data_IF_293122030613
#
_entry.id   IF_293122030613
#
_cell.length_a   1.000
_cell.length_b   1.000
_cell.length_c   1.000
_cell.angle_alpha   90.00
_cell.angle_beta   90.00
_cell.angle_gamma   90.00
#
_symmetry.space_group_name_H-M   'P 1'
#
loop_
_entity.id
_entity.type
_entity.pdbx_description
1 polymer ?
#
# COMPACT_ATOMS: atom_id res chain seq x y z
N UNK A 1 -8.03 -72.25 56.29
CA UNK A 1 -9.52 -72.25 55.79
C UNK A 1 -9.43 -71.91 54.73
N UNK A 2 -9.77 -72.11 53.40
CA UNK A 2 -9.48 -71.71 52.34
C UNK A 2 -10.53 -70.81 51.75
N UNK A 3 -10.40 -69.37 51.05
CA UNK A 3 -11.46 -68.53 50.25
C UNK A 3 -10.79 -68.97 49.07
N UNK A 4 -11.24 -69.22 47.74
CA UNK A 4 -11.31 -69.46 46.60
C UNK A 4 -10.72 -68.20 45.50
N UNK A 5 -9.79 -68.54 44.61
CA UNK A 5 -9.68 -67.85 43.49
C UNK A 5 -10.64 -67.93 42.43
N UNK A 6 -11.37 -67.33 41.88
CA UNK A 6 -11.73 -67.20 40.61
C UNK A 6 -10.85 -66.56 39.69
N UNK A 7 -11.18 -67.89 38.19
CA UNK A 7 -9.96 -67.21 37.26
C UNK A 7 -11.42 -66.56 36.54
N UNK A 8 -10.92 -65.56 35.86
CA UNK A 8 -11.70 -64.57 34.50
C UNK A 8 -10.80 -65.14 33.43
N UNK A 9 -11.36 -65.39 32.37
CA UNK A 9 -10.50 -66.02 31.38
C UNK A 9 -10.91 -64.70 30.58
N UNK A 10 -9.44 -63.97 30.22
CA UNK A 10 -9.60 -63.14 29.10
C UNK A 10 -9.73 -63.23 27.31
N UNK A 11 -10.69 -62.90 26.93
CA UNK A 11 -11.25 -62.93 25.36
C UNK A 11 -10.40 -62.18 24.63
N UNK A 12 -9.27 -62.52 23.79
CA UNK A 12 -8.40 -61.78 23.03
C UNK A 12 -9.29 -61.83 21.63
N UNK A 13 -10.07 -60.07 21.72
CA UNK A 13 -10.63 -59.83 20.30
C UNK A 13 -9.54 -59.39 19.12
N UNK A 14 -9.12 -60.25 18.19
CA UNK A 14 -8.44 -59.46 17.31
C UNK A 14 -8.66 -58.10 16.72
N UNK A 15 -8.53 -56.71 16.92
CA UNK A 15 -9.59 -55.35 15.64
C UNK A 15 -8.24 -55.33 14.96
N UNK A 16 -8.53 -55.61 13.43
CA UNK A 16 -7.66 -54.63 12.76
C UNK A 16 -7.86 -53.45 12.42
N UNK A 17 -6.84 -52.82 12.76
CA UNK A 17 -7.33 -51.61 12.48
C UNK A 17 -6.73 -51.25 11.12
N UNK A 18 -7.60 -50.62 10.16
CA UNK A 18 -7.75 -50.39 8.68
C UNK A 18 -6.96 -48.83 8.84
N UNK A 19 -5.69 -48.72 8.64
CA UNK A 19 -5.37 -47.33 9.08
C UNK A 19 -5.34 -46.94 7.24
N UNK A 20 -6.62 -46.03 7.73
CA UNK A 20 -6.92 -45.06 6.33
C UNK A 20 -5.58 -43.58 6.42
N UNK A 21 -4.95 -43.94 5.25
CA UNK A 21 -4.31 -43.11 5.02
C UNK A 21 -5.25 -41.83 4.94
N UNK A 22 -4.86 -40.56 5.80
CA UNK A 22 -5.71 -39.40 5.21
C UNK A 22 -4.70 -39.16 4.32
N UNK A 23 -5.37 -38.36 3.19
CA UNK A 23 -5.14 -37.92 2.16
C UNK A 23 -4.40 -36.30 2.87
N UNK A 24 -3.38 -35.70 3.01
CA UNK A 24 -3.49 -34.12 3.33
C UNK A 24 -3.96 -33.62 2.00
N UNK A 25 -4.74 -32.99 1.60
CA UNK A 25 -5.57 -32.14 1.51
C UNK A 25 -4.48 -31.03 1.09
N UNK A 26 -3.38 -30.60 0.20
CA UNK A 26 -2.87 -29.69 0.07
C UNK A 26 -3.54 -28.27 0.56
N UNK A 27 -3.67 -27.58 0.93
CA UNK A 27 -4.26 -26.12 1.28
C UNK A 27 -4.35 -25.70 0.00
N UNK A 28 -5.65 -25.73 -0.70
CA UNK A 28 -5.43 -24.70 -2.26
C UNK A 28 -4.37 -23.63 -1.68
N UNK A 29 -4.02 -23.07 -2.83
CA UNK A 29 -3.21 -21.99 -3.03
C UNK A 29 -3.86 -20.79 -2.74
N UNK A 30 -3.15 -19.84 -1.26
CA UNK A 30 -4.02 -18.75 -1.27
C UNK A 30 -4.27 -17.59 -1.95
N UNK A 31 -5.13 -17.09 -2.42
CA UNK A 31 -6.03 -16.48 -3.51
C UNK A 31 -4.78 -14.86 -3.31
N UNK A 32 -4.69 -14.28 -4.41
CA UNK A 32 -4.36 -13.42 -4.72
C UNK A 32 -5.64 -12.35 -5.38
N UNK A 33 -5.43 -10.99 -4.67
CA UNK A 33 -6.04 -10.04 -4.98
C UNK A 33 -6.03 -8.95 -6.20
N UNK A 34 -7.27 -8.38 -6.78
CA UNK A 34 -7.03 -7.87 -8.36
C UNK A 34 -8.42 -6.66 -7.54
N UNK A 35 -8.04 -5.57 -7.48
CA UNK A 35 -9.37 -4.77 -7.14
C UNK A 35 -10.01 -4.27 -8.44
N UNK A 36 -11.10 -4.25 -8.30
CA UNK A 36 -12.14 -4.19 -9.86
C UNK A 36 -11.86 -3.46 -10.57
N UNK A 37 -11.11 -2.11 -9.97
CA UNK A 37 -10.71 -0.63 -10.51
C UNK A 37 -9.35 -0.76 -11.03
N UNK A 38 -8.85 -1.88 -10.83
CA UNK A 38 -7.32 -1.86 -11.17
C UNK A 38 -7.28 -2.60 -12.61
N UNK A 39 -6.11 -2.08 -13.63
CA UNK A 39 -6.41 -2.12 -15.48
C UNK A 39 -5.45 -2.56 -15.49
N UNK A 40 -5.73 -3.69 -16.95
CA UNK A 40 -4.10 -3.86 -17.50
C UNK A 40 -4.41 -4.02 -19.16
N UNK A 41 -3.98 -3.96 -19.92
CA UNK A 41 -4.42 -4.16 -22.02
C UNK A 41 -4.35 -5.01 -22.27
N UNK A 42 -3.54 -6.55 -20.90
CA UNK A 42 -3.55 -7.85 -20.98
C UNK A 42 -3.36 -8.23 -20.13
N UNK A 43 -3.96 -9.00 -19.47
CA UNK A 43 -4.35 -9.94 -18.27
C UNK A 43 -3.73 -10.97 -18.51
N UNK A 44 -3.37 -11.69 -19.61
CA UNK A 44 -2.74 -12.88 -19.65
C UNK A 44 -1.54 -12.95 -19.79
N UNK A 45 -0.61 -11.54 -20.18
CA UNK A 45 0.48 -10.96 -20.06
C UNK A 45 0.97 -10.94 -18.17
N UNK A 46 0.17 -10.73 -17.23
CA UNK A 46 0.28 -10.22 -15.79
C UNK A 46 0.33 -11.79 -15.02
N UNK A 47 1.04 -11.83 -14.67
CA UNK A 47 1.42 -13.12 -13.68
C UNK A 47 1.46 -12.81 -12.14
N UNK A 48 1.09 -13.00 -11.67
CA UNK A 48 0.87 -13.10 -9.78
C UNK A 48 0.75 -14.19 -9.31
N UNK A 49 2.47 -14.09 -8.54
CA UNK A 49 1.99 -14.88 -7.22
C UNK A 49 0.97 -14.92 -6.26
N UNK A 50 1.24 -15.95 -5.25
CA UNK A 50 0.31 -15.83 -3.95
C UNK A 50 0.19 -15.09 -3.16
N UNK A 51 -0.71 -14.61 -2.48
CA UNK A 51 -1.37 -13.88 -1.66
C UNK A 51 -0.39 -11.62 -1.99
N UNK A 52 -0.55 -11.53 -3.42
CA UNK A 52 -0.65 -10.46 -4.33
C UNK A 52 -1.47 -9.58 -3.86
N UNK A 53 -1.45 -8.41 -3.68
CA UNK A 53 -2.63 -7.28 -3.63
C UNK A 53 -2.62 -6.31 -4.43
N UNK A 54 -3.09 -6.22 -6.00
CA UNK A 54 -3.37 -4.78 -6.49
C UNK A 54 -4.30 -4.07 -5.62
N UNK A 55 -4.23 -3.18 -5.73
CA UNK A 55 -4.97 -2.27 -4.98
C UNK A 55 -6.00 -1.39 -6.22
N UNK A 56 -6.64 -0.06 -5.63
CA UNK A 56 -7.13 0.71 -6.64
C UNK A 56 -6.83 1.05 -7.86
N UNK A 57 -6.97 1.36 -8.74
CA UNK A 57 -6.51 2.04 -10.15
C UNK A 57 -5.10 2.04 -10.46
N UNK A 58 -4.65 0.71 -9.77
CA UNK A 58 -3.21 0.63 -10.24
C UNK A 58 -3.30 0.31 -11.57
N UNK A 59 -2.45 0.59 -12.31
CA UNK A 59 -2.58 0.07 -13.97
C UNK A 59 -1.42 -0.18 -14.32
N UNK A 60 -1.44 -1.96 -15.24
CA UNK A 60 -0.10 -3.24 -15.34
C UNK A 60 -0.63 -3.04 -16.40
N UNK A 61 -0.20 -2.22 -17.65
CA UNK A 61 0.62 -2.04 -19.18
C UNK A 61 1.28 -2.82 -19.55
N UNK A 62 1.30 -3.61 -20.26
CA UNK A 62 2.11 -4.91 -20.74
C UNK A 62 2.36 -4.06 -22.72
N UNK A 63 2.17 -3.23 -22.93
CA UNK A 63 2.82 -2.52 -24.14
C UNK A 63 1.83 -3.27 -25.43
N UNK A 64 0.61 -3.70 -25.11
CA UNK A 64 0.21 -3.92 -26.64
C UNK A 64 0.14 -6.15 -26.44
N UNK A 65 0.66 -6.42 -25.20
CA UNK A 65 0.98 -8.05 -24.99
C UNK A 65 1.98 -8.84 -25.46
N UNK A 66 3.48 -7.98 -26.33
CA UNK A 66 4.79 -8.77 -26.43
C UNK A 66 5.46 -9.12 -24.76
N UNK A 67 5.54 -8.14 -23.81
CA UNK A 67 6.07 -7.87 -22.73
C UNK A 67 4.90 -8.43 -21.84
N UNK A 68 6.19 -8.77 -20.65
CA UNK A 68 5.30 -9.98 -19.29
C UNK A 68 5.41 -8.80 -17.70
N UNK A 69 4.84 -8.50 -17.12
CA UNK A 69 4.84 -8.04 -15.88
C UNK A 69 4.34 -9.51 -15.00
N UNK A 70 5.89 -9.87 -14.27
CA UNK A 70 5.65 -10.81 -13.18
C UNK A 70 6.05 -10.44 -11.89
N UNK A 71 4.85 -10.85 -10.98
CA UNK A 71 5.27 -9.76 -9.54
C UNK A 71 4.77 -11.66 -8.48
N UNK A 72 5.92 -11.28 -7.73
CA UNK A 72 6.35 -12.73 -6.90
C UNK A 72 5.60 -12.96 -5.71
N UNK A 73 5.33 -13.54 -4.80
CA UNK A 73 4.45 -14.03 -3.86
C UNK A 73 4.45 -12.58 -2.52
N UNK A 74 3.35 -12.69 -2.21
CA UNK A 74 3.35 -11.46 -0.65
C UNK A 74 3.72 -10.29 -1.15
N UNK A 75 3.76 -9.96 -2.64
CA UNK A 75 3.91 -8.51 -2.92
C UNK A 75 2.92 -7.81 -3.05
N UNK A 76 2.83 -6.61 -3.24
CA UNK A 76 1.75 -5.42 -3.50
C UNK A 76 1.91 -4.33 -4.48
N UNK A 77 0.71 -3.97 -5.16
CA UNK A 77 1.23 -2.73 -6.28
C UNK A 77 -0.14 -1.78 -5.76
N UNK A 78 0.14 -1.13 -4.91
CA UNK A 78 -0.93 -0.05 -4.17
C UNK A 78 -1.54 0.82 -4.93
N UNK A 79 -2.44 1.80 -4.83
CA UNK A 79 -3.20 2.84 -4.80
C UNK A 79 -2.79 3.16 -6.61
N UNK A 80 -3.02 3.59 -7.62
CA UNK A 80 -2.95 4.42 -8.36
C UNK A 80 -1.15 4.00 -9.07
N UNK A 81 -0.37 3.07 -8.35
CA UNK A 81 1.05 2.62 -9.30
C UNK A 81 0.41 2.18 -10.84
N UNK A 82 1.65 2.58 -11.13
CA UNK A 82 2.16 2.54 -13.12
C UNK A 82 2.84 1.52 -12.87
N UNK A 83 2.66 -0.02 -13.51
CA UNK A 83 3.45 -0.30 -14.39
C UNK A 83 3.37 -0.17 -16.07
N UNK A 84 4.99 0.23 -16.22
CA UNK A 84 4.69 0.16 -17.72
C UNK A 84 5.94 -0.50 -18.67
N UNK A 85 5.09 -2.01 -18.92
CA UNK A 85 6.17 -2.46 -19.66
C UNK A 85 6.32 -2.16 -21.02
N UNK A 86 5.94 -1.32 -21.63
CA UNK A 86 5.91 -1.17 -23.06
C UNK A 86 7.36 -1.24 -23.70
N UNK A 87 8.27 -0.94 -22.94
CA UNK A 87 9.62 -0.78 -23.53
C UNK A 87 10.83 -2.10 -22.83
N UNK A 88 10.12 -2.95 -22.26
CA UNK A 88 10.37 -4.16 -21.38
C UNK A 88 9.37 -4.73 -20.26
N UNK A 89 10.08 -6.12 -20.39
CA UNK A 89 9.02 -6.63 -19.51
C UNK A 89 9.83 -6.48 -17.80
N UNK A 90 8.46 -6.73 -17.14
CA UNK A 90 8.86 -5.73 -15.39
C UNK A 90 8.96 -7.36 -14.57
N UNK A 91 9.48 -7.39 -13.79
CA UNK A 91 9.85 -8.59 -12.57
C UNK A 91 9.91 -8.37 -11.32
N UNK A 92 9.12 -8.29 -10.53
CA UNK A 92 9.07 -8.09 -9.18
C UNK A 92 9.58 -10.08 -8.58
N UNK A 93 10.24 -9.77 -7.59
CA UNK A 93 10.54 -10.47 -6.47
C UNK A 93 9.31 -11.29 -5.67
N UNK A 94 9.49 -12.13 -4.33
CA UNK A 94 8.73 -12.12 -3.32
C UNK A 94 8.99 -10.67 -2.26
N UNK A 95 7.98 -10.23 -1.59
CA UNK A 95 7.46 -8.99 -0.89
C UNK A 95 8.18 -7.67 -1.27
N UNK A 96 7.56 -7.58 -3.03
CA UNK A 96 8.11 -6.35 -3.26
C UNK A 96 6.90 -5.49 -2.78
N UNK A 97 6.89 -4.20 -2.58
CA UNK A 97 5.90 -3.39 -2.12
C UNK A 97 5.92 -2.08 -3.04
N UNK A 98 5.43 -1.98 -3.83
CA UNK A 98 5.50 -0.40 -4.74
C UNK A 98 3.94 0.13 -4.07
N UNK A 99 4.56 0.84 -3.44
CA UNK A 99 3.41 1.94 -2.68
C UNK A 99 2.31 2.78 -3.09
N UNK A 100 1.50 3.53 -2.93
CA UNK A 100 0.44 4.22 -3.55
C UNK A 100 1.40 5.52 -5.01
N UNK A 101 0.82 5.29 -5.76
CA UNK A 101 1.67 6.26 -6.96
C UNK A 101 2.48 5.94 -7.50
N UNK A 102 3.58 4.92 -6.74
CA UNK A 102 5.04 5.19 -7.59
C UNK A 102 4.71 4.31 -9.12
N UNK A 103 6.18 4.61 -9.98
CA UNK A 103 6.19 4.45 -11.39
C UNK A 103 7.19 3.23 -11.10
N UNK A 104 6.68 2.28 -12.67
CA UNK A 104 7.81 1.33 -12.86
C UNK A 104 7.81 0.88 -14.49
N UNK A 105 8.80 1.35 -15.02
CA UNK A 105 8.84 1.58 -16.10
C UNK A 105 9.92 0.31 -16.63
N UNK A 106 9.43 -0.55 -17.52
CA UNK A 106 10.44 -1.80 -18.00
C UNK A 106 11.38 -1.29 -18.76
N UNK A 107 12.87 -2.43 -19.36
CA UNK A 107 12.80 -3.08 -18.32
C UNK A 107 13.42 -3.14 -17.42
N UNK A 108 12.55 -3.74 -15.90
CA UNK A 108 13.00 -3.57 -14.63
C UNK A 108 12.78 -4.52 -14.19
N UNK A 109 13.45 -4.96 -12.68
CA UNK A 109 13.79 -5.54 -11.95
C UNK A 109 14.07 -4.95 -10.55
N UNK A 110 12.54 -5.41 -9.50
CA UNK A 110 12.67 -5.28 -8.06
C UNK A 110 13.06 -6.59 -6.91
N UNK A 111 13.19 -6.35 -6.33
CA UNK A 111 13.44 -7.66 -5.61
C UNK A 111 14.01 -9.35 -5.74
N UNK A 112 14.26 -9.06 -7.14
CA UNK A 112 14.86 -10.47 -7.50
C UNK A 112 16.19 -10.99 -7.26
N UNK A 113 17.20 -10.01 -7.55
CA UNK A 113 18.67 -9.97 -7.28
C UNK A 113 19.23 -9.47 -5.84
N UNK A 114 20.15 -9.64 -5.27
CA UNK A 114 20.92 -9.26 -4.05
C UNK A 114 20.76 -10.14 -2.83
N UNK A 115 21.01 -9.76 -1.93
CA UNK A 115 20.40 -10.39 -0.24
C UNK A 115 20.23 -10.08 0.39
N UNK A 116 19.56 -10.87 1.46
CA UNK A 116 18.54 -10.81 3.07
C UNK A 116 19.93 -10.21 3.59
N UNK A 117 19.33 -9.53 4.96
CA UNK A 117 19.85 -9.72 5.90
C UNK A 117 19.93 -10.82 6.76
N UNK A 118 21.19 -11.22 7.84
CA UNK A 118 21.07 -12.13 8.15
C UNK A 118 20.73 -13.85 7.61
N UNK A 119 20.81 -14.19 6.17
CA UNK A 119 21.42 -14.66 5.94
C UNK A 119 19.61 -15.44 5.36
N UNK A 120 18.52 -14.53 5.46
CA UNK A 120 17.32 -14.84 5.23
C UNK A 120 17.28 -15.12 3.80
N UNK A 121 16.09 -16.08 3.02
CA UNK A 121 15.83 -16.30 1.74
C UNK A 121 15.06 -15.41 0.98
N UNK A 122 14.14 -14.82 2.34
CA UNK A 122 13.32 -13.54 1.70
C UNK A 122 13.38 -12.10 2.71
N UNK A 123 13.32 -11.21 2.17
CA UNK A 123 12.82 -10.02 2.59
C UNK A 123 12.39 -9.09 1.53
N UNK A 124 11.76 -7.42 2.31
CA UNK A 124 10.99 -7.24 1.49
C UNK A 124 11.76 -6.35 0.45
N UNK A 125 11.60 -5.66 -0.51
CA UNK A 125 11.89 -4.14 -1.21
C UNK A 125 11.20 -3.14 -1.32
N UNK A 126 11.40 -1.98 -1.48
CA UNK A 126 9.99 -1.15 -1.39
C UNK A 126 10.63 0.19 -2.18
N UNK A 127 9.30 0.86 -3.36
CA UNK A 127 9.35 1.82 -4.46
C UNK A 127 8.54 2.29 -3.35
N UNK A 128 8.56 4.06 -2.79
CA UNK A 128 7.91 4.56 -1.93
C UNK A 128 7.09 5.37 -2.81
N UNK A 129 6.23 6.12 -1.89
CA UNK A 129 4.93 6.92 -2.74
C UNK A 129 5.20 8.20 -4.04
N UNK A 130 4.89 7.99 -4.95
CA UNK A 130 4.92 8.98 -6.35
C UNK A 130 6.54 8.43 -6.77
N UNK A 131 7.22 7.21 -6.21
CA UNK A 131 8.76 7.63 -6.51
C UNK A 131 8.79 6.87 -8.00
N UNK A 132 9.98 6.94 -8.76
CA UNK A 132 9.94 6.54 -10.02
C UNK A 132 11.36 5.43 -10.65
N UNK A 133 10.79 4.18 -10.52
CA UNK A 133 11.82 3.51 -11.03
C UNK A 133 12.01 2.67 -12.57
N UNK A 134 12.49 3.68 -13.76
CA UNK A 134 12.70 3.84 -14.86
C UNK A 134 14.08 2.90 -15.50
N UNK A 135 13.53 1.39 -15.88
CA UNK A 135 15.07 0.84 -16.45
C UNK A 135 15.42 0.10 -15.55
N UNK A 136 15.25 -0.15 -14.62
CA UNK A 136 16.82 -0.07 -13.39
C UNK A 136 16.02 -1.25 -12.64
N UNK A 137 17.18 -2.14 -11.81
CA UNK A 137 17.11 -2.71 -10.67
C UNK A 137 17.18 -2.37 -9.14
N UNK A 138 16.03 -2.61 -8.61
CA UNK A 138 16.15 -2.54 -7.18
C UNK A 138 16.47 -3.75 -6.64
N UNK A 139 17.52 -4.17 -5.78
CA UNK A 139 17.91 -4.96 -5.17
C UNK A 139 16.45 -5.73 -3.90
N UNK A 140 16.59 -7.10 -3.68
CA UNK A 140 16.66 -7.35 -2.04
C UNK A 140 16.57 -6.35 -0.81
N UNK A 141 16.42 -6.03 -0.39
CA UNK A 141 16.57 -5.31 1.32
C UNK A 141 16.86 -4.00 0.85
N UNK A 142 16.60 -3.57 -0.10
CA UNK A 142 17.03 -2.07 -1.09
C UNK A 142 15.35 -0.93 -0.74
N UNK A 143 15.83 0.50 -0.95
CA UNK A 143 14.67 1.46 -0.93
C UNK A 143 14.60 2.66 -1.82
N UNK A 144 13.57 2.71 -2.50
CA UNK A 144 13.46 4.34 -3.15
C UNK A 144 12.38 5.22 -2.66
N UNK A 145 13.01 5.94 -1.73
CA UNK A 145 12.40 7.34 -1.13
C UNK A 145 10.95 7.89 -2.09
N UNK A 146 10.41 8.49 -1.55
CA UNK A 146 9.26 9.67 -2.12
C UNK A 146 9.35 10.49 -2.62
N UNK A 147 8.80 10.22 -3.86
CA UNK A 147 9.46 11.46 -5.08
C UNK A 147 11.01 11.44 -5.57
N UNK A 148 11.61 9.73 -5.17
CA UNK A 148 13.12 9.92 -5.81
C UNK A 148 12.91 9.19 -6.94
N UNK A 149 13.85 9.36 -8.11
CA UNK A 149 13.67 8.74 -9.53
C UNK A 149 14.96 8.13 -9.57
N UNK A 150 15.00 7.01 -9.71
CA UNK A 150 16.09 6.10 -10.38
C UNK A 150 15.83 5.87 -11.61
N UNK A 151 16.96 6.33 -12.65
CA UNK A 151 17.41 6.03 -13.69
C UNK A 151 17.44 4.84 -14.35
N UNK A 152 17.33 4.82 -16.11
CA UNK A 152 17.64 3.50 -16.93
C UNK A 152 19.25 3.61 -16.48
N UNK A 153 19.07 1.73 -16.14
CA UNK A 153 20.08 1.23 -16.13
C UNK A 153 21.03 0.97 -14.60
N UNK A 154 20.36 2.22 -13.45
CA UNK A 154 20.78 1.97 -12.19
C UNK A 154 20.83 0.82 -11.60
N UNK A 155 21.35 0.12 -10.64
CA UNK A 155 21.33 -0.49 -9.39
C UNK A 155 21.55 -0.27 -8.57
N UNK A 156 20.41 -0.11 -7.21
CA UNK A 156 20.47 0.33 -5.95
C UNK A 156 20.42 -1.08 -5.69
N UNK A 157 21.61 -1.13 -4.42
CA UNK A 157 21.84 -2.46 -3.91
C UNK A 157 21.34 -2.52 -2.17
N UNK A 158 21.06 -4.27 -2.45
CA UNK A 158 21.27 -4.40 -0.75
C UNK A 158 21.75 -3.98 0.48
N UNK A 159 20.94 -3.33 0.91
CA UNK A 159 20.96 -2.73 2.07
C UNK A 159 21.27 -1.38 1.72
N UNK A 160 20.70 -0.55 0.82
CA UNK A 160 20.95 0.94 0.43
C UNK A 160 19.49 1.27 0.22
N UNK A 161 19.42 2.86 0.32
CA UNK A 161 18.13 3.38 -0.43
C UNK A 161 18.22 4.83 -0.93
N UNK A 162 17.32 5.26 -1.66
CA UNK A 162 17.53 6.34 -2.27
C UNK A 162 16.55 7.41 -1.48
N UNK A 163 17.36 8.32 -1.23
CA UNK A 163 16.24 9.14 0.24
C UNK A 163 15.24 10.22 -1.12
N UNK A 164 13.89 10.52 -0.49
CA UNK A 164 13.06 11.26 -0.68
C UNK A 164 13.55 12.75 -1.41
N UNK A 165 13.12 12.44 -3.02
CA UNK A 165 13.39 13.55 -4.11
C UNK A 165 14.49 13.26 -4.89
N UNK A 166 15.54 12.78 -4.80
CA UNK A 166 16.69 12.50 -5.47
C UNK A 166 16.30 11.39 -6.54
N UNK A 167 17.90 11.97 -7.41
CA UNK A 167 17.54 11.17 -8.62
C UNK A 167 19.25 10.62 -8.61
N UNK A 168 19.37 9.66 -9.27
CA UNK A 168 20.27 8.95 -9.43
C UNK A 168 20.42 8.12 -10.56
N UNK A 169 21.98 9.12 -11.30
CA UNK A 169 21.73 8.71 -13.12
C UNK A 169 22.63 7.07 -13.36
N UNK A 170 23.37 6.71 -12.01
CA UNK A 170 24.31 5.77 -12.17
C UNK A 170 24.99 5.55 -10.89
N UNK A 171 25.16 3.97 -11.30
CA UNK A 171 25.47 3.46 -9.44
C UNK A 171 26.40 4.16 -8.49
N UNK A 172 27.23 5.15 -9.26
CA UNK A 172 28.22 5.71 -8.25
C UNK A 172 27.27 6.90 -7.16
N UNK A 173 26.26 7.29 -8.07
CA UNK A 173 25.31 8.45 -7.56
C UNK A 173 24.60 7.63 -6.15
N UNK A 174 24.01 6.67 -6.57
CA UNK A 174 23.57 5.43 -5.43
C UNK A 174 24.18 5.72 -4.24
N UNK A 175 25.20 5.63 -4.28
CA UNK A 175 25.98 5.19 -2.94
C UNK A 175 26.75 6.98 -2.57
N UNK A 176 26.49 7.63 -3.56
CA UNK A 176 26.80 9.55 -2.99
C UNK A 176 25.59 10.18 -2.59
N UNK A 177 24.67 10.02 -3.24
CA UNK A 177 23.43 10.53 -2.56
C UNK A 177 21.99 9.53 -2.23
N UNK A 178 22.43 8.46 -1.90
CA UNK A 178 21.63 7.26 -1.13
C UNK A 178 21.84 7.19 0.80
N UNK A 179 21.52 6.72 1.02
CA UNK A 179 21.56 6.15 2.55
C UNK A 179 21.69 4.96 2.89
N UNK A 180 22.46 3.74 4.27
CA UNK A 180 22.07 2.60 4.49
C UNK A 180 20.30 2.33 4.95
N UNK A 181 19.98 1.27 4.37
CA UNK A 181 18.81 1.47 5.26
C UNK A 181 18.95 0.68 6.67
N UNK A 182 17.63 1.22 7.27
CA UNK A 182 18.37 0.83 8.97
C UNK A 182 17.17 0.11 9.09
N UNK A 183 17.30 -0.52 10.70
CA UNK A 183 16.41 -1.54 11.17
C UNK A 183 15.21 -0.91 11.31
N UNK A 184 15.01 0.81 11.39
CA UNK A 184 13.42 0.65 11.72
C UNK A 184 12.80 1.01 10.11
N UNK A 185 13.71 1.00 9.07
CA UNK A 185 13.44 1.01 7.32
C UNK A 185 12.84 -0.65 7.36
N UNK A 186 13.56 -1.97 8.12
CA UNK A 186 13.13 -3.18 7.91
C UNK A 186 11.69 -2.98 8.56
N UNK A 187 11.41 -2.93 9.63
CA UNK A 187 10.39 -2.59 10.29
C UNK A 187 9.15 -2.45 9.57
N UNK A 188 9.58 -1.13 9.39
CA UNK A 188 8.42 -0.46 8.47
C UNK A 188 7.72 -1.60 7.14
N UNK A 189 9.19 -2.03 5.96
CA UNK A 189 8.68 -2.49 5.17
C UNK A 189 8.01 -3.75 5.56
N UNK A 190 8.35 -4.83 6.53
CA UNK A 190 7.73 -6.02 6.90
C UNK A 190 6.24 -5.93 7.73
N UNK A 191 5.83 -4.44 8.08
CA UNK A 191 4.56 -3.88 8.40
C UNK A 191 3.61 -3.82 6.99
N UNK A 192 4.22 -3.25 5.89
CA UNK A 192 3.84 -3.13 5.37
C UNK A 192 3.17 -4.51 4.39
N UNK A 193 4.13 -5.53 3.90
CA UNK A 193 3.78 -6.86 3.90
C UNK A 193 2.52 -7.46 4.62
N UNK A 194 2.84 -7.38 6.22
CA UNK A 194 2.27 -8.37 6.76
C UNK A 194 0.51 -7.53 6.33
N UNK A 195 0.16 -6.46 6.58
CA UNK A 195 -1.14 -5.86 6.27
C UNK A 195 -1.51 -6.56 4.50
N UNK A 196 -0.83 -5.74 3.85
CA UNK A 196 -1.05 -6.26 2.69
C UNK A 196 -1.30 -7.68 2.16
N UNK A 197 -0.73 -8.65 2.42
CA UNK A 197 -1.13 -9.87 2.32
C UNK A 197 -2.34 -10.30 3.21
N UNK A 198 -2.89 -9.50 4.49
CA UNK A 198 -4.09 -9.66 4.84
C UNK A 198 -5.33 -8.92 3.74
N UNK A 199 -4.72 -7.84 3.07
CA UNK A 199 -5.54 -7.56 2.03
C UNK A 199 -5.89 -8.45 1.08
N UNK A 200 -5.02 -8.92 0.73
CA UNK A 200 -4.77 -9.85 -0.43
C UNK A 200 -6.24 -11.41 0.00
N UNK A 201 -5.96 -11.88 1.33
CA UNK A 201 -7.30 -12.69 1.74
C UNK A 201 -8.12 -12.22 1.57
N UNK A 202 -8.17 -11.34 2.63
CA UNK A 202 -9.64 -10.48 2.95
C UNK A 202 -10.24 -9.80 2.19
N UNK A 203 -9.74 -9.12 0.59
CA UNK A 203 -10.90 -8.58 -0.47
C UNK A 203 -11.47 -9.88 -1.21
N UNK A 204 -10.39 -11.04 -1.37
CA UNK A 204 -10.21 -12.35 -1.98
C UNK A 204 -11.31 -12.86 -1.85
N UNK A 205 -11.77 -13.15 -0.49
CA UNK A 205 -12.91 -13.65 0.63
C UNK A 205 -14.19 -12.87 0.02
N UNK A 206 -14.18 -11.64 0.15
CA UNK A 206 -15.03 -10.45 0.37
C UNK A 206 -15.48 -10.68 -1.50
N UNK A 207 -14.61 -10.69 -2.12
CA UNK A 207 -15.42 -10.65 -4.01
C UNK A 207 -15.79 -11.81 -4.34
N UNK A 208 -15.49 -12.94 -3.67
CA UNK A 208 -16.15 -14.19 -4.22
C UNK A 208 -17.36 -14.58 -3.26
N UNK A 209 -17.63 -13.93 -2.59
CA UNK A 209 -19.04 -13.65 -1.79
C UNK A 209 -19.77 -12.71 -2.44
N UNK A 210 -19.20 -11.84 -2.20
CA UNK A 210 -19.93 -10.58 -3.66
C UNK A 210 -19.18 -9.50 -4.23
N UNK A 211 -19.02 -9.22 -5.53
CA UNK A 211 -18.49 -8.91 -6.59
C UNK A 211 -18.73 -6.97 -5.98
N UNK A 212 -19.76 -7.33 -5.72
CA UNK A 212 -20.31 -5.73 -5.66
C UNK A 212 -19.76 -5.16 -4.53
N UNK A 213 -19.57 -6.03 -3.52
CA UNK A 213 -19.00 -5.22 -1.89
C UNK A 213 -17.34 -4.94 -2.09
N UNK A 214 -16.58 -4.88 -3.34
CA UNK A 214 -15.26 -4.79 -3.25
C UNK A 214 -15.36 -3.24 -4.47
N UNK A 215 -16.61 -2.63 -4.52
CA UNK A 215 -16.53 -1.70 -5.85
C UNK A 215 -17.23 -0.15 -5.08
N UNK A 216 -16.69 0.93 -5.53
CA UNK A 216 -17.55 1.90 -5.20
C UNK A 216 -16.57 2.49 -4.21
N UNK A 217 -17.99 2.61 -2.91
CA UNK A 217 -18.25 2.90 -1.94
C UNK A 217 -18.58 1.84 -1.33
N UNK A 218 -18.31 1.63 -0.47
CA UNK A 218 -18.38 0.02 0.50
C UNK A 218 -17.17 -0.59 1.64
N UNK A 219 -17.73 -1.34 2.29
CA UNK A 219 -16.95 -1.55 3.47
C UNK A 219 -15.16 -2.52 3.07
N UNK A 220 -14.87 -2.31 4.29
CA UNK A 220 -13.59 -3.05 4.28
C UNK A 220 -13.65 -4.34 4.70
N UNK A 221 -12.97 -5.50 4.71
CA UNK A 221 -12.98 -6.68 4.65
C UNK A 221 -12.81 -7.24 6.24
N UNK A 222 -12.76 -6.53 7.20
CA UNK A 222 -12.21 -6.75 8.43
C UNK A 222 -11.46 -7.89 8.74
N UNK A 223 -11.99 -8.56 9.99
CA UNK A 223 -11.54 -9.87 10.30
C UNK A 223 -9.74 -10.42 10.41
N UNK A 224 -9.05 -8.80 9.94
CA UNK A 224 -7.89 -9.08 10.47
C UNK A 224 -7.11 -8.79 11.64
N UNK A 225 -5.76 -8.75 12.16
CA UNK A 225 -5.15 -8.42 13.69
C UNK A 225 -5.41 -6.68 13.73
N UNK A 226 -5.19 -6.13 12.36
CA UNK A 226 -5.35 -4.40 12.81
C UNK A 226 -6.73 -4.02 12.48
N UNK A 227 -7.27 -5.00 11.63
CA UNK A 227 -8.79 -4.26 11.14
C UNK A 227 -10.06 -5.77 12.31
N UNK A 228 -10.67 -5.43 12.93
CA UNK A 228 -11.22 -6.56 13.58
C UNK A 228 -12.61 -6.42 13.19
N UNK A 229 -13.11 -5.34 12.51
CA UNK A 229 -14.49 -5.27 12.06
C UNK A 229 -14.33 -4.47 11.10
N UNK A 230 -15.71 -5.31 9.66
CA UNK A 230 -15.96 -4.62 8.90
C UNK A 230 -16.73 -3.47 8.93
N UNK A 231 -16.79 -2.58 8.52
CA UNK A 231 -17.29 -1.28 8.40
C UNK A 231 -17.63 -0.24 7.16
N UNK A 232 -18.72 -0.16 7.10
CA UNK A 232 -19.28 0.92 5.71
C UNK A 232 -18.64 2.34 6.07
N UNK A 233 -17.77 3.32 5.11
CA UNK A 233 -17.94 4.38 5.23
C UNK A 233 -19.57 5.47 5.88
N UNK A 234 -19.67 6.61 6.14
CA UNK A 234 -20.29 7.79 6.61
C UNK A 234 -20.03 8.81 5.68
N UNK A 235 -21.41 8.83 4.72
CA UNK A 235 -21.26 10.37 4.70
C UNK A 235 -22.80 11.19 5.16
N UNK A 236 -21.73 12.60 5.38
CA UNK A 236 -23.12 13.55 6.00
C UNK A 236 -23.47 12.54 7.67
N UNK A 237 -22.88 11.68 8.19
CA UNK A 237 -23.76 11.23 9.28
C UNK A 237 -24.65 10.14 8.78
N UNK A 238 -24.29 9.82 7.84
CA UNK A 238 -25.55 8.12 7.55
C UNK A 238 -24.17 7.22 6.96
N UNK A 239 -24.48 5.81 6.94
CA UNK A 239 -23.73 4.77 6.94
C UNK A 239 -23.99 5.02 4.85
N UNK A 240 -23.02 4.30 4.12
CA UNK A 240 -23.28 4.67 2.69
C UNK A 240 -22.35 3.22 2.13
N UNK A 241 -23.21 3.00 1.02
CA UNK A 241 -23.06 1.77 0.17
C UNK A 241 -23.44 2.37 -1.16
N UNK A 242 -22.39 2.45 -2.30
CA UNK A 242 -22.96 2.90 -3.48
C UNK A 242 -21.70 1.73 -4.36
N UNK A 243 -21.88 0.90 -5.18
CA UNK A 243 -21.09 0.14 -5.92
C UNK A 243 -20.51 0.88 -7.09
N UNK A 244 -21.63 1.88 -7.47
CA UNK A 244 -21.95 2.48 -8.85
C UNK A 244 -20.73 3.85 -8.62
N UNK A 245 -20.31 4.15 -7.52
CA UNK A 245 -19.87 5.14 -7.29
C UNK A 245 -18.31 5.27 -8.19
N UNK A 246 -17.84 5.87 -8.54
CA UNK A 246 -16.65 6.04 -9.78
C UNK A 246 -15.71 6.18 -9.00
N UNK A 247 -15.05 6.25 -7.70
CA UNK A 247 -14.12 6.40 -6.96
C UNK A 247 -13.96 5.13 -5.76
N UNK A 248 -13.02 4.85 -5.42
CA UNK A 248 -13.01 4.00 -3.76
C UNK A 248 -12.92 4.25 -3.09
N UNK A 249 -13.92 4.47 -2.02
CA UNK A 249 -14.01 4.95 -0.65
C UNK A 249 -14.61 3.44 0.18
N UNK A 250 -13.90 3.30 1.05
CA UNK A 250 -13.56 1.91 1.85
C UNK A 250 -13.30 1.70 3.08
N UNK A 251 -14.15 1.45 4.09
CA UNK A 251 -13.94 1.56 5.59
C UNK A 251 -14.29 2.13 6.00
N UNK A 252 -14.24 2.48 7.65
CA UNK A 252 -14.98 3.29 8.75
C UNK A 252 -14.17 4.65 8.04
N UNK A 253 -14.11 5.18 7.12
CA UNK A 253 -14.21 6.57 6.85
C UNK A 253 -15.09 7.67 7.01
N UNK A 254 -14.96 8.62 7.23
CA UNK A 254 -16.13 9.26 7.90
C UNK A 254 -16.07 10.74 7.11
N UNK A 255 -16.94 10.98 6.32
CA UNK A 255 -16.86 12.43 5.56
C UNK A 255 -17.67 13.28 5.43
N UNK A 256 -17.27 14.24 6.04
CA UNK A 256 -19.05 15.46 6.26
C UNK A 256 -19.85 15.84 4.47
N UNK A 257 -18.95 15.67 3.66
CA UNK A 257 -19.70 15.36 2.52
C UNK A 257 -21.18 14.53 2.07
N UNK A 258 -21.74 14.71 1.56
CA UNK A 258 -22.79 14.19 0.97
C UNK A 258 -22.32 13.17 0.19
N UNK A 259 -23.28 12.12 -0.76
CA UNK A 259 -22.80 11.56 -2.12
C UNK A 259 -22.77 12.54 -3.30
N UNK A 260 -23.48 13.04 -2.96
CA UNK A 260 -23.57 14.36 -4.51
C UNK A 260 -22.83 15.05 -4.05
N UNK A 261 -22.41 15.63 -3.15
CA UNK A 261 -21.23 16.78 -3.02
C UNK A 261 -19.51 15.99 -3.69
N UNK A 262 -19.51 15.00 -3.16
CA UNK A 262 -18.28 14.16 -3.66
C UNK A 262 -18.28 14.04 -4.35
N UNK A 263 -19.85 13.59 -5.41
CA UNK A 263 -19.33 13.29 -6.79
C UNK A 263 -18.87 14.64 -7.93
N UNK A 264 -19.75 15.94 -6.98
CA UNK A 264 -18.94 17.13 -7.70
C UNK A 264 -17.83 17.70 -7.66
N UNK A 265 -17.21 17.41 -6.42
CA UNK A 265 -15.55 17.70 -5.89
C UNK A 265 -14.95 16.94 -6.09
N UNK A 266 -14.90 15.22 -6.49
CA UNK A 266 -14.00 14.71 -6.60
C UNK A 266 -13.24 14.09 -8.10
N UNK A 267 -12.65 14.24 -8.34
CA UNK A 267 -11.90 13.62 -9.94
C UNK A 267 -12.43 11.93 -10.02
N UNK A 268 -11.58 11.68 -11.01
CA UNK A 268 -11.65 10.58 -10.82
C UNK A 268 -10.42 9.29 -10.82
N UNK A 269 -10.46 8.14 -10.62
CA UNK A 269 -9.36 7.45 -10.10
C UNK A 269 -8.87 7.62 -8.35
N UNK A 270 -9.70 8.13 -7.98
CA UNK A 270 -9.75 8.52 -6.56
C UNK A 270 -9.83 7.04 -5.15
N UNK A 271 -8.79 7.19 -4.47
CA UNK A 271 -8.78 5.60 -3.94
C UNK A 271 -8.96 6.68 -1.96
N UNK A 272 -9.92 6.73 -1.05
CA UNK A 272 -10.26 7.00 -0.01
C UNK A 272 -10.16 5.45 1.02
N UNK A 273 -9.06 5.32 1.38
CA UNK A 273 -9.33 4.20 2.60
C UNK A 273 -8.69 4.12 4.16
N UNK A 274 -9.53 3.49 4.83
CA UNK A 274 -9.90 3.57 6.15
C UNK A 274 -9.85 1.64 6.76
N UNK A 275 -9.13 0.61 5.70
CA UNK A 275 -9.31 -0.18 6.15
C UNK A 275 -7.85 -1.27 6.62
N UNK A 276 -6.85 -0.65 6.79
CA UNK A 276 -5.80 -0.87 7.90
C UNK A 276 -5.66 -0.17 9.04
N UNK A 277 -6.41 1.44 9.10
CA UNK A 277 -6.47 2.14 10.30
C UNK A 277 -7.88 2.68 10.01
N UNK A 278 -8.59 2.85 11.46
CA UNK A 278 -9.84 3.01 12.00
C UNK A 278 -9.89 3.42 12.75
N UNK A 279 -11.03 4.21 13.54
CA UNK A 279 -11.91 5.27 12.35
C UNK A 279 -11.26 5.99 11.92
N UNK A 280 -11.77 7.00 11.05
CA UNK A 280 -10.93 8.30 10.61
C UNK A 280 -11.77 9.45 10.17
N UNK A 281 -11.50 10.67 9.89
CA UNK A 281 -12.43 11.76 9.41
C UNK A 281 -12.21 12.62 8.37
N UNK A 282 -12.81 13.16 7.57
CA UNK A 282 -12.50 13.74 6.45
C UNK A 282 -13.64 15.08 6.72
N UNK A 283 -13.54 16.22 6.89
CA UNK A 283 -14.13 17.31 6.56
C UNK A 283 -14.53 18.02 5.31
N UNK A 284 -15.45 19.05 5.13
CA UNK A 284 -15.69 18.87 3.73
C UNK A 284 -14.79 19.23 2.95
N UNK A 285 -15.15 18.62 1.43
CA UNK A 285 -14.75 18.75 0.67
C UNK A 285 -14.28 19.99 -0.29
N UNK A 286 -13.13 20.78 -0.60
CA UNK A 286 -13.15 21.78 -1.56
C UNK A 286 -12.95 21.49 -3.13
N UNK A 287 -11.47 20.36 -3.02
CA UNK A 287 -11.87 19.73 -3.99
C UNK A 287 -10.79 19.30 -4.04
N UNK A 288 -10.65 17.47 -4.82
CA UNK A 288 -9.70 16.47 -4.79
C UNK A 288 -9.45 16.19 -6.43
N UNK A 289 -8.69 16.43 -6.81
CA UNK A 289 -8.25 16.15 -8.16
C UNK A 289 -8.35 14.62 -8.06
N UNK A 290 -7.77 14.12 -9.87
CA UNK A 290 -7.68 12.92 -10.22
C UNK A 290 -6.75 12.02 -9.45
N UNK A 291 -6.49 10.64 -9.51
CA UNK A 291 -5.48 9.72 -8.96
C UNK A 291 -5.18 10.16 -7.19
N UNK A 292 -6.17 11.37 -6.43
CA UNK A 292 -5.32 10.65 -5.09
C UNK A 292 -5.70 9.93 -4.58
N UNK A 293 -4.65 10.10 -3.55
CA UNK A 293 -4.77 8.77 -2.55
C UNK A 293 -4.84 9.15 -0.89
N UNK A 294 -5.75 8.28 -0.35
CA UNK A 294 -6.07 9.20 0.95
C UNK A 294 -6.09 7.73 1.95
N UNK A 295 -5.14 7.36 3.09
CA UNK A 295 -4.67 6.52 3.39
C UNK A 295 -4.11 6.28 4.65
N UNK A 296 -4.42 5.23 5.58
CA UNK A 296 -3.48 5.19 6.86
C UNK A 296 -2.90 3.91 6.99
N UNK A 297 -1.64 3.97 8.18
CA UNK A 297 -0.95 2.51 8.36
C UNK A 297 -1.81 2.04 9.68
N UNK A 298 -1.51 0.57 9.72
CA UNK A 298 -1.87 0.01 10.73
C UNK A 298 -2.05 1.10 12.33
N UNK A 299 -3.16 0.92 13.04
CA UNK A 299 -3.22 1.81 14.49
C UNK A 299 -2.49 3.10 14.50
N UNK A 300 -3.20 3.77 13.14
CA UNK A 300 -2.94 5.28 12.54
C UNK A 300 -4.40 5.68 12.42
N UNK A 301 -4.46 6.62 11.76
CA UNK A 301 -5.92 7.50 11.25
C UNK A 301 -5.33 8.20 10.52
N UNK A 302 -6.25 9.22 10.20
CA UNK A 302 -6.17 10.83 9.45
C UNK A 302 -7.46 11.60 10.24
N UNK A 303 -7.07 12.85 10.53
CA UNK A 303 -8.69 14.08 10.87
C UNK A 303 -7.71 14.86 9.97
N UNK A 304 -8.69 14.88 9.10
CA UNK A 304 -8.75 16.54 8.20
C UNK A 304 -9.73 17.38 8.29
N UNK A 305 -9.41 18.40 8.03
CA UNK A 305 -10.29 19.76 8.60
C UNK A 305 -11.05 19.90 7.25
N UNK A 306 -12.08 21.45 7.42
CA UNK A 306 -12.58 21.79 6.13
C UNK A 306 -12.50 22.20 5.53
N UNK A 307 -12.69 22.51 4.02
CA UNK A 307 -12.36 23.11 2.96
C UNK A 307 -10.79 22.79 2.31
N UNK A 308 -10.61 21.24 2.48
CA UNK A 308 -9.52 20.82 2.10
C UNK A 308 -9.31 20.84 0.13
N UNK A 309 -7.85 21.02 0.05
CA UNK A 309 -8.16 21.24 -1.75
C UNK A 309 -6.97 19.69 -1.82
N UNK A 310 -6.80 19.08 -2.82
CA UNK A 310 -5.63 18.07 -2.81
C UNK A 310 -5.45 17.82 -4.32
N UNK A 311 -4.45 17.92 -4.70
CA UNK A 311 -4.27 17.90 -6.28
C UNK A 311 -4.02 16.66 -7.03
N UNK A 312 -3.86 16.86 -8.30
CA UNK A 312 -3.45 15.93 -9.12
C UNK A 312 -2.67 14.78 -8.44
N UNK A 313 -3.02 13.23 -8.18
CA UNK A 313 -1.86 12.19 -7.74
C UNK A 313 -1.61 12.83 -6.16
N UNK A 314 -1.74 13.30 -5.56
CA UNK A 314 -1.16 13.87 -4.36
C UNK A 314 -1.44 12.57 -2.96
N UNK A 315 -0.83 12.25 -2.24
CA UNK A 315 -0.69 11.07 -1.59
C UNK A 315 -0.90 11.86 0.02
N UNK A 316 -2.06 11.83 0.57
CA UNK A 316 -1.79 11.99 2.10
C UNK A 316 -2.17 10.22 2.93
N UNK A 317 -1.04 10.30 3.94
CA UNK A 317 -0.55 8.79 5.16
C UNK A 317 -0.80 9.09 6.05
N UNK A 318 -1.32 8.10 6.83
CA UNK A 318 -1.53 8.34 8.08
C UNK A 318 0.16 7.60 8.36
N UNK A 319 -0.03 8.01 9.65
CA UNK A 319 1.36 6.44 10.29
C UNK A 319 1.81 7.05 11.93
N UNK A 320 2.04 6.35 12.57
CA UNK A 320 2.64 6.64 14.04
C UNK A 320 2.97 8.13 14.20
N UNK A 321 2.88 9.30 14.39
CA UNK A 321 3.88 10.54 14.84
C UNK A 321 4.71 10.26 16.21
N UNK A 322 5.49 11.05 16.33
CA UNK A 322 6.23 11.06 17.50
C UNK A 322 5.85 11.60 18.69
N UNK A 323 4.02 12.15 18.23
CA UNK A 323 3.35 13.15 19.33
C UNK A 323 2.58 11.80 20.09
N UNK A 324 2.33 10.98 19.40
CA UNK A 324 1.48 9.60 19.54
C UNK A 324 -0.07 9.90 19.06
N UNK A 325 0.30 10.53 17.73
CA UNK A 325 -0.65 11.18 17.20
C UNK A 325 -1.00 10.86 15.62
N UNK A 326 -1.71 11.39 14.74
CA UNK A 326 -1.90 11.08 13.37
C UNK A 326 -1.12 11.77 12.33
N UNK A 327 -1.91 12.02 10.96
CA UNK A 327 -1.98 13.05 10.03
C UNK A 327 -2.98 13.99 10.27
N UNK A 328 -2.75 15.22 10.55
CA UNK A 328 -3.95 16.10 10.91
C UNK A 328 -4.12 16.74 9.80
N UNK A 329 -4.59 17.60 9.48
CA UNK A 329 -4.58 18.98 9.19
C UNK A 329 -6.37 19.33 9.74
N UNK A 330 -5.54 21.28 9.70
CA UNK A 330 -6.77 21.64 10.01
C UNK A 330 -7.62 22.56 8.61
N UNK A 331 -8.50 23.27 9.10
CA UNK A 331 -9.16 23.89 7.78
C UNK A 331 -8.34 24.50 6.74
N UNK A 332 -8.71 24.84 5.03
CA UNK A 332 -8.50 25.10 4.20
C UNK A 332 -7.13 24.69 3.95
N UNK A 333 -6.33 23.59 4.40
CA UNK A 333 -4.99 22.80 4.00
C UNK A 333 -5.26 22.52 2.48
N UNK A 334 -3.99 23.44 1.60
CA UNK A 334 -4.10 22.34 0.31
C UNK A 334 -2.93 21.67 0.45
N UNK A 335 -3.16 20.42 -0.25
CA UNK A 335 -1.79 19.51 -0.93
C UNK A 335 -1.82 19.58 -2.49
N UNK A 336 -0.29 20.06 -3.00
CA UNK A 336 -0.41 19.80 -4.33
C UNK A 336 -0.72 18.94 -5.22
N UNK A 337 -0.46 18.72 -6.27
CA UNK A 337 -0.18 18.00 -7.07
C UNK A 337 0.85 17.11 -7.05
N UNK A 338 0.75 15.93 -6.78
CA UNK A 338 2.29 14.72 -6.84
C UNK A 338 2.17 15.14 -5.33
N UNK A 339 2.29 15.71 -4.25
CA UNK A 339 2.66 16.11 -3.32
C UNK A 339 2.29 14.94 -2.59
N UNK A 340 3.30 14.63 -1.32
CA UNK A 340 3.14 13.38 -0.16
C UNK A 340 2.89 14.46 0.79
N UNK A 341 1.83 14.28 1.83
CA UNK A 341 1.98 14.91 3.35
C UNK A 341 1.77 13.05 4.21
N UNK A 342 2.71 13.29 4.96
CA UNK A 342 3.08 11.98 5.57
C UNK A 342 3.08 12.00 7.19
N UNK A 343 2.34 11.40 8.33
CA UNK A 343 2.68 11.44 9.62
C UNK A 343 2.80 13.03 10.03
N UNK A 344 1.96 13.85 9.73
CA UNK A 344 2.16 15.64 9.71
C UNK A 344 1.25 16.12 10.38
N UNK A 345 1.23 16.95 11.12
CA UNK A 345 0.05 17.99 11.27
C UNK A 345 0.59 19.21 10.60
N UNK A 346 -0.72 19.50 10.03
CA UNK A 346 -0.38 21.11 9.07
C UNK A 346 -1.73 21.91 9.65
N UNK A 347 -1.14 23.21 10.46
CA UNK A 347 -2.44 24.21 10.49
C UNK A 347 -3.00 25.07 9.21
N UNK A 348 -4.03 25.41 9.71
CA UNK A 348 -5.05 26.03 8.80
C UNK A 348 -4.00 26.91 7.96
N UNK A 349 -5.20 27.30 6.62
CA UNK A 349 -5.06 27.73 5.35
C UNK A 349 -3.38 27.54 5.29
N UNK A 350 -3.02 26.17 5.65
CA UNK A 350 -1.78 26.37 4.94
C UNK A 350 -1.55 25.58 3.45
N UNK A 351 -0.29 26.09 2.84
CA UNK A 351 -0.36 25.31 1.42
C UNK A 351 0.87 23.98 2.00
N UNK A 352 0.65 23.15 0.61
CA UNK A 352 2.38 22.28 0.22
C UNK A 352 1.87 22.08 -1.37
N UNK A 353 3.17 23.15 -1.60
CA UNK A 353 3.34 23.07 -3.05
C UNK A 353 3.41 21.81 -3.68
N UNK A 354 3.44 22.07 -5.15
CA UNK A 354 3.60 21.06 -6.03
C UNK A 354 5.19 20.20 -6.22
N UNK A 355 4.54 18.56 -6.16
CA UNK A 355 5.86 17.92 -5.86
C UNK A 355 6.55 17.96 -4.32
N UNK A 356 6.12 18.46 -3.52
CA UNK A 356 6.73 18.27 -2.29
C UNK A 356 5.97 17.20 -1.19
N UNK A 357 7.11 17.12 -0.43
CA UNK A 357 6.57 16.08 0.67
C UNK A 357 7.06 16.84 2.46
N UNK A 358 5.83 16.39 2.75
CA UNK A 358 5.98 16.86 4.20
C UNK A 358 5.83 15.93 4.88
N UNK A 359 6.82 15.26 5.92
CA UNK A 359 6.95 13.99 6.30
C UNK A 359 7.24 14.40 8.13
N UNK A 360 6.74 13.82 9.34
CA UNK A 360 7.19 13.93 10.82
C UNK A 360 7.31 15.09 10.41
N UNK A 361 6.20 16.07 10.93
CA UNK A 361 6.27 17.70 10.50
C UNK A 361 4.76 18.26 11.36
N UNK A 362 5.15 19.54 11.91
CA UNK A 362 4.37 20.21 12.68
C UNK A 362 4.13 21.38 12.00
N UNK A 363 3.37 21.41 11.04
CA UNK A 363 3.50 23.20 10.14
C UNK A 363 2.45 24.19 11.07
N UNK A 364 2.98 25.12 11.19
CA UNK A 364 1.77 26.28 11.92
C UNK A 364 0.65 26.52 11.24
N UNK A 365 -0.44 27.43 11.77
CA UNK A 365 -1.40 27.56 10.38
C UNK A 365 -0.59 28.88 9.66
N UNK A 366 -1.09 28.76 8.14
CA UNK A 366 -0.62 29.99 7.07
C UNK A 366 0.66 29.00 6.72
N UNK A 367 1.14 28.21 6.93
CA UNK A 367 2.65 27.64 6.51
C UNK A 367 2.91 27.47 4.93
N UNK A 368 3.50 27.90 4.26
CA UNK A 368 3.77 28.09 2.21
C UNK A 368 4.49 26.99 2.91
N UNK A 369 4.93 25.88 2.25
CA UNK A 369 5.87 24.81 1.78
C UNK A 369 5.87 25.16 0.07
N UNK A 370 7.14 25.69 -0.22
CA UNK A 370 7.05 26.00 -2.14
C UNK A 370 7.02 24.41 -2.34
N UNK A 371 6.89 24.99 -3.55
CA UNK A 371 6.78 23.65 -4.84
C UNK A 371 8.38 22.72 -4.46
N UNK A 372 8.40 21.41 -5.31
CA UNK A 372 9.33 20.34 -5.12
C UNK A 372 10.44 20.77 -3.70
N UNK A 373 10.00 21.19 -2.26
CA UNK A 373 10.26 21.29 -1.38
C UNK A 373 10.50 19.86 -0.12
N UNK A 374 10.95 19.29 0.22
CA UNK A 374 11.05 18.08 1.54
C UNK A 374 11.44 19.01 2.91
N UNK A 375 10.25 18.73 3.45
CA UNK A 375 10.16 18.96 4.73
C UNK A 375 10.09 17.99 5.42
N UNK A 376 11.11 17.24 6.20
CA UNK A 376 11.13 16.35 7.56
C UNK A 376 11.66 16.61 8.75
N UNK A 377 10.80 16.62 9.94
CA UNK A 377 11.15 16.92 11.37
C UNK A 377 11.26 18.52 11.09
N UNK A 378 10.07 18.89 10.63
CA UNK A 378 10.14 20.50 10.70
C UNK A 378 11.53 21.52 10.05
N UNK A 379 12.16 20.21 8.66
CA UNK A 379 13.22 21.17 8.58
C UNK A 379 13.08 20.64 7.18
N UNK A 380 13.57 21.77 5.87
CA UNK A 380 14.32 21.39 4.86
C UNK A 380 15.19 20.67 4.84
N UNK A 381 15.06 19.18 4.15
CA UNK A 381 16.23 18.45 4.07
C UNK A 381 16.56 18.47 2.59
N UNK A 382 15.91 19.07 1.68
CA UNK A 382 16.47 18.97 0.47
C UNK A 382 15.01 19.61 -0.43
N UNK A 383 15.34 19.01 -1.82
CA UNK A 383 14.33 19.40 -3.01
C UNK A 383 14.47 17.97 -4.00
N UNK A 384 13.08 18.07 -5.07
CA UNK A 384 13.02 17.44 -5.93
C UNK A 384 13.69 17.50 -6.92
N UNK A 385 14.58 16.75 -7.31
CA UNK A 385 15.65 17.06 -8.42
C UNK A 385 14.97 16.99 -9.89
N UNK A 386 13.66 16.49 -9.92
CA UNK A 386 13.34 15.92 -11.51
C UNK A 386 11.67 16.97 -11.07
#
# INVERSE_FOLDING_TARGET
MLKSRVWLLATVALVFAIATAGQHAVAAPEPSFVDPTARSDSWNNVRLGHLVYVGPFANLGTGGGLQQIQIGDESNVQDNVDLDATNGSISLGDEVILAHGATVTGPASIGIAGFCPDGKSRCPSFVSFNAVVDGAMVEKDAMVGALAYVMPGVRVPSGWKIDPGVSVANDNEVMLKGSPVTGADREFMNGVIHVNVDFARGYSVMAGQDPNSVRGIGRDPGNSSFNARSEYPMLAGAEARDPSFRNRIIGGVKLADTRDRLNSVMGSQVAVRADEGEDWQIGTIASMSDRTTLHALEHSHLSLGNNGRYGFHSVVHGGATPWKDTTITMDNVTVGAWSVLFRSRVGADSVIGFKSVVQQSDLPAGTIVPDRVIVVNNQIIGYVEW
#
